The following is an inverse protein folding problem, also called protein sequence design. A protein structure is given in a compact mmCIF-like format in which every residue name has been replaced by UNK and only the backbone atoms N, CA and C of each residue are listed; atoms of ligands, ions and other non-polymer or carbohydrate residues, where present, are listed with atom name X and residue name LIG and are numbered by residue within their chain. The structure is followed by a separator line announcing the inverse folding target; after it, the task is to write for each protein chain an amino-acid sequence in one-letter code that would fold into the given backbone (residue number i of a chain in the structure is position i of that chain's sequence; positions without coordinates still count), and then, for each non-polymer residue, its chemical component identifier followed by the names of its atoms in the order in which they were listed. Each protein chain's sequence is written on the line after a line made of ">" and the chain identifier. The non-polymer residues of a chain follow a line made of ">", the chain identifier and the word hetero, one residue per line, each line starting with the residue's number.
data_IF_178071462973
#
_entry.id   IF_178071462973
#
_cell.length_a   1.000
_cell.length_b   1.000
_cell.length_c   1.000
_cell.angle_alpha   90.00
_cell.angle_beta   90.00
_cell.angle_gamma   90.00
#
_symmetry.space_group_name_H-M   'P 1'
#
loop_
_entity.id
_entity.type
_entity.pdbx_description
1 polymer ?
#
# COMPACT_ATOMS: atom_id res chain seq x y z
N UNK A 1 -13.40 28.56 3.08
CA UNK A 1 -14.20 27.19 3.82
C UNK A 1 -13.00 26.56 4.87
N UNK A 2 -12.93 25.78 6.19
CA UNK A 2 -12.22 25.76 6.38
C UNK A 2 -11.82 23.71 6.18
N UNK A 3 -10.79 23.85 5.40
CA UNK A 3 -10.61 22.26 4.79
C UNK A 3 -10.36 21.16 5.23
N UNK A 4 -9.87 21.40 6.99
CA UNK A 4 -9.88 20.36 7.89
C UNK A 4 -11.48 19.75 8.14
N UNK A 5 -12.48 20.68 8.15
CA UNK A 5 -13.96 20.73 8.19
C UNK A 5 -14.31 20.30 7.57
N UNK A 6 -14.19 20.26 6.10
CA UNK A 6 -14.54 19.69 4.74
C UNK A 6 -14.26 18.03 4.49
N UNK A 7 -13.04 18.02 4.87
CA UNK A 7 -11.98 16.60 4.63
C UNK A 7 -13.11 15.33 5.99
N UNK A 8 -13.39 16.05 7.16
CA UNK A 8 -13.47 15.38 8.10
C UNK A 8 -15.50 14.97 7.77
N UNK A 9 -16.25 15.79 7.53
CA UNK A 9 -17.48 15.85 6.45
C UNK A 9 -17.35 14.79 5.17
N UNK A 10 -16.18 14.62 4.43
CA UNK A 10 -16.12 14.11 3.07
C UNK A 10 -15.86 12.45 3.40
N UNK A 11 -15.72 12.00 4.81
CA UNK A 11 -14.96 11.09 5.18
C UNK A 11 -13.51 10.82 4.25
N UNK A 12 -13.00 11.43 3.33
CA UNK A 12 -11.76 10.90 3.30
C UNK A 12 -11.01 10.39 4.06
N UNK A 13 -10.23 9.29 3.71
CA UNK A 13 -9.40 8.44 4.31
C UNK A 13 -7.89 8.17 3.66
N UNK A 14 -6.82 8.08 4.20
CA UNK A 14 -5.70 7.81 3.87
C UNK A 14 -5.72 6.42 2.48
N UNK A 15 -5.73 6.92 1.16
CA UNK A 15 -5.72 5.72 0.33
C UNK A 15 -4.57 5.33 -0.36
N UNK A 16 -3.56 5.14 0.96
CA UNK A 16 -2.37 4.37 0.66
C UNK A 16 -2.45 2.71 1.54
N UNK A 17 -3.30 2.27 2.03
CA UNK A 17 -3.50 1.09 3.08
C UNK A 17 -4.21 1.27 3.87
N UNK A 18 -3.68 2.05 4.67
CA UNK A 18 -3.66 2.21 6.62
C UNK A 18 -5.10 2.79 6.65
N UNK A 19 -5.82 3.72 5.81
CA UNK A 19 -7.14 4.19 5.88
C UNK A 19 -6.93 5.19 6.88
N UNK A 20 -6.32 5.83 7.78
CA UNK A 20 -5.98 6.92 8.80
C UNK A 20 -6.58 7.76 8.09
N UNK A 21 -8.11 8.93 9.21
CA UNK A 21 -8.40 9.33 8.55
C UNK A 21 -7.90 10.88 8.72
N UNK A 22 -7.89 11.76 7.15
CA UNK A 22 -6.68 12.25 6.43
C UNK A 22 -7.10 14.10 7.17
N UNK A 23 -8.58 14.58 7.59
CA UNK A 23 -8.68 15.33 8.31
C UNK A 23 -8.19 15.26 9.97
N UNK A 24 -7.67 14.17 10.88
CA UNK A 24 -7.29 14.09 11.74
C UNK A 24 -5.70 13.97 11.44
N UNK A 25 -5.30 13.59 10.20
CA UNK A 25 -4.08 13.84 10.15
C UNK A 25 -3.24 14.98 9.96
N UNK A 26 -4.05 15.78 9.49
CA UNK A 26 -3.84 17.49 9.15
C UNK A 26 -3.86 18.11 9.66
N UNK A 27 -5.14 17.68 11.09
CA UNK A 27 -5.24 18.77 12.02
C UNK A 27 -4.06 18.44 13.16
N UNK A 28 -3.34 17.13 13.62
CA UNK A 28 -2.08 17.17 14.00
C UNK A 28 -1.01 17.75 14.29
N UNK A 29 -0.55 17.96 12.59
CA UNK A 29 0.53 18.45 11.77
C UNK A 29 0.07 20.23 12.11
N UNK A 30 -0.93 20.54 11.81
CA UNK A 30 -1.45 21.70 12.11
C UNK A 30 -1.22 22.37 13.01
N UNK A 31 -2.23 21.23 14.27
CA UNK A 31 -1.87 21.51 16.07
C UNK A 31 -0.29 21.66 16.62
N UNK A 32 0.22 21.00 15.72
CA UNK A 32 1.63 20.85 16.47
C UNK A 32 2.30 22.21 17.70
N UNK A 33 3.12 22.30 18.39
CA UNK A 33 3.40 23.55 18.69
C UNK A 33 5.09 24.03 17.67
N UNK A 34 5.81 23.56 17.09
CA UNK A 34 6.32 23.91 15.92
C UNK A 34 5.71 24.59 15.07
N UNK A 35 6.34 25.63 14.87
CA UNK A 35 6.05 25.95 13.57
C UNK A 35 6.22 26.04 12.32
N UNK A 36 7.64 25.28 12.37
CA UNK A 36 8.40 24.60 11.31
C UNK A 36 7.79 22.98 11.01
N UNK A 37 6.92 23.33 9.77
CA UNK A 37 6.12 22.33 9.65
C UNK A 37 6.56 22.04 7.99
N UNK A 38 6.65 20.45 7.70
CA UNK A 38 6.46 19.92 6.37
C UNK A 38 5.71 19.03 5.89
N UNK A 39 5.42 19.02 4.70
CA UNK A 39 4.55 18.22 3.51
C UNK A 39 5.59 17.20 2.81
N UNK A 40 5.02 15.64 2.71
CA UNK A 40 5.84 15.11 2.16
C UNK A 40 3.98 14.55 1.01
N UNK A 41 4.33 14.52 -0.65
CA UNK A 41 3.29 13.32 -1.03
C UNK A 41 4.35 12.47 -1.50
N UNK A 42 3.79 11.20 -1.11
CA UNK A 42 4.44 9.90 -1.25
C UNK A 42 4.27 9.10 -2.53
N UNK A 43 5.01 9.56 -3.11
CA UNK A 43 5.00 8.81 -4.87
C UNK A 43 6.04 7.80 -4.88
N UNK A 44 6.25 7.01 -3.80
CA UNK A 44 7.37 5.68 -3.84
C UNK A 44 6.02 4.25 -3.61
N UNK A 45 4.86 3.86 -3.77
CA UNK A 45 3.78 3.48 -3.78
C UNK A 45 5.02 1.93 -4.51
N UNK A 46 5.31 0.98 -3.41
CA UNK A 46 6.31 0.28 -3.94
C UNK A 46 5.32 -1.81 -4.02
N UNK A 47 4.46 -1.42 -3.82
CA UNK A 47 3.23 -2.69 -3.73
C UNK A 47 3.30 -3.60 -5.08
N UNK A 48 3.61 -4.39 -4.94
CA UNK A 48 3.50 -5.65 -6.39
C UNK A 48 1.84 -5.05 -6.93
N UNK A 49 1.32 -4.78 -7.94
CA UNK A 49 -0.09 -4.59 -8.37
C UNK A 49 -0.43 -3.15 -8.52
N UNK A 50 -0.06 -2.54 -7.59
CA UNK A 50 -0.38 -0.86 -7.40
C UNK A 50 0.15 -0.36 -8.53
N UNK A 51 -0.41 0.22 -9.28
CA UNK A 51 0.38 1.48 -10.26
C UNK A 51 -1.23 2.70 -10.51
N UNK A 52 -1.56 3.28 -9.60
CA UNK A 52 -2.48 3.81 -9.85
C UNK A 52 -1.43 5.68 -8.97
N UNK A 53 -0.66 5.42 -9.02
CA UNK A 53 0.36 6.83 -8.90
C UNK A 53 1.16 7.04 -10.27
N UNK A 54 1.32 6.34 -10.76
CA UNK A 54 1.76 6.41 -12.20
C UNK A 54 0.56 7.17 -13.20
N UNK A 55 -0.80 6.68 -12.91
CA UNK A 55 -1.93 6.81 -13.29
C UNK A 55 -2.42 8.06 -13.24
N UNK A 56 -1.61 8.61 -11.84
CA UNK A 56 -2.17 10.14 -11.25
C UNK A 56 -1.09 11.24 -11.97
N UNK A 57 0.16 10.40 -11.94
CA UNK A 57 1.14 11.40 -12.72
C UNK A 57 0.67 11.84 -14.35
N UNK A 58 0.11 10.67 -14.89
CA UNK A 58 -0.50 10.64 -16.18
C UNK A 58 -1.26 11.33 -16.67
N UNK A 59 -2.99 11.18 -15.79
CA UNK A 59 -3.93 12.11 -16.02
C UNK A 59 -4.35 12.93 -14.90
N UNK A 60 -3.54 12.97 -13.79
CA UNK A 60 -4.32 14.39 -13.06
C UNK A 60 -3.01 14.55 -12.18
N UNK A 61 -2.46 15.12 -12.60
CA UNK A 61 -0.80 15.89 -12.37
C UNK A 61 -1.22 17.09 -11.88
N UNK A 62 -1.86 17.53 -12.57
CA UNK A 62 -2.48 19.28 -12.01
C UNK A 62 -3.11 19.48 -11.01
N UNK A 63 -4.00 18.42 -10.91
CA UNK A 63 -4.45 18.24 -9.43
C UNK A 63 -3.99 17.85 -8.19
N UNK A 64 -3.03 16.58 -8.70
CA UNK A 64 -2.20 16.11 -7.27
C UNK A 64 -1.05 17.71 -7.08
N UNK A 65 -0.83 18.55 -7.98
CA UNK A 65 -0.05 19.77 -7.39
C UNK A 65 -0.67 20.41 -6.61
N UNK A 66 -1.87 20.75 -7.17
CA UNK A 66 -2.66 21.79 -6.47
C UNK A 66 -3.50 20.83 -4.72
N UNK A 67 -3.52 19.99 -4.66
CA UNK A 67 -3.79 18.94 -3.86
C UNK A 67 -2.63 19.76 -2.52
N UNK A 68 -1.18 18.87 -3.31
CA UNK A 68 0.48 19.50 -2.23
C UNK A 68 0.13 20.87 -2.52
N UNK A 69 -0.42 21.99 -2.66
CA UNK A 69 -0.31 23.43 -2.50
C UNK A 69 -1.45 23.81 -1.20
N UNK A 70 -2.71 23.41 -1.47
CA UNK A 70 -3.72 22.81 -0.65
C UNK A 70 -3.53 22.39 0.91
N UNK A 71 -2.97 21.55 0.85
CA UNK A 71 -2.56 20.88 2.12
C UNK A 71 -1.37 21.72 2.60
N UNK A 72 -0.56 21.74 1.95
CA UNK A 72 0.74 22.71 2.40
C UNK A 72 0.20 24.18 2.77
N UNK A 73 -0.73 24.65 2.44
CA UNK A 73 -1.50 26.19 3.06
C UNK A 73 -2.25 25.50 4.34
N UNK A 74 -2.67 24.26 4.66
CA UNK A 74 -3.60 24.14 5.83
C UNK A 74 -2.42 23.88 7.12
N UNK A 75 -1.42 23.49 6.56
CA UNK A 75 -0.50 23.03 7.21
C UNK A 75 0.14 24.04 7.89
N UNK A 76 0.53 25.51 6.89
CA UNK A 76 1.27 25.98 6.62
C UNK A 76 3.37 25.48 6.74
N UNK A 77 2.98 24.70 5.68
CA UNK A 77 4.15 23.80 5.43
C UNK A 77 5.46 24.85 5.33
N UNK A 78 6.55 24.71 5.84
CA UNK A 78 7.59 25.25 5.60
C UNK A 78 8.55 25.04 4.04
N UNK A 79 8.17 23.38 3.57
CA UNK A 79 8.84 23.49 2.52
C UNK A 79 7.69 21.73 2.28
N UNK A 80 7.70 21.71 0.94
CA UNK A 80 6.75 20.84 0.30
C UNK A 80 7.92 19.88 -0.63
N UNK A 81 7.73 18.32 -0.34
CA UNK A 81 8.62 17.48 -0.90
C UNK A 81 7.35 16.71 -1.79
N UNK A 82 8.22 15.85 -2.85
CA UNK A 82 7.59 14.67 -3.62
C UNK A 82 8.35 13.98 -3.81
N UNK A 83 8.23 12.71 -2.67
CA UNK A 83 9.33 11.75 -2.36
C UNK A 83 8.74 10.88 -3.81
N UNK A 84 10.27 11.19 -4.81
CA UNK A 84 9.21 10.51 -6.15
C UNK A 84 10.69 8.94 -6.41
N UNK A 85 10.10 7.86 -6.24
CA UNK A 85 10.80 6.40 -6.69
C UNK A 85 10.70 6.46 -8.08
N UNK A 86 12.45 5.76 -8.41
CA UNK A 86 13.17 5.96 -9.59
C UNK A 86 12.81 5.57 -10.59
N UNK A 87 11.62 4.02 -10.41
CA UNK A 87 11.21 3.69 -11.09
C UNK A 87 9.79 4.89 -12.17
N UNK A 88 9.30 6.07 -11.36
CA UNK A 88 8.88 7.24 -11.86
C UNK A 88 9.70 8.32 -12.69
N UNK A 89 11.10 7.96 -12.46
CA UNK A 89 12.16 8.94 -12.86
C UNK A 89 11.63 9.47 -14.49
N UNK A 90 11.29 8.52 -15.49
CA UNK A 90 11.02 9.06 -16.81
C UNK A 90 9.83 10.22 -16.79
N UNK A 91 9.37 10.43 -15.67
CA UNK A 91 8.23 11.31 -15.55
C UNK A 91 8.67 12.54 -14.68
N UNK A 92 9.74 12.73 -14.77
CA UNK A 92 10.85 13.52 -13.91
C UNK A 92 10.57 14.80 -14.10
N UNK A 93 10.92 15.01 -15.47
CA UNK A 93 10.51 16.38 -16.55
C UNK A 93 9.05 17.45 -16.29
N UNK A 94 8.08 16.08 -16.57
CA UNK A 94 6.93 16.62 -16.28
C UNK A 94 6.26 16.81 -14.77
N UNK A 95 6.91 16.35 -13.89
CA UNK A 95 6.78 16.64 -12.46
C UNK A 95 7.32 17.88 -11.98
N UNK A 96 8.69 18.02 -12.87
CA UNK A 96 9.39 19.46 -12.68
C UNK A 96 8.72 20.52 -13.26
N UNK A 97 7.82 20.23 -14.43
CA UNK A 97 7.35 21.40 -15.17
C UNK A 97 5.92 22.19 -14.24
N UNK A 98 5.20 21.15 -13.48
CA UNK A 98 4.24 21.13 -12.98
C UNK A 98 4.27 21.86 -11.38
N UNK A 99 5.26 21.45 -11.00
CA UNK A 99 5.88 22.15 -10.04
C UNK A 99 6.48 23.28 -9.68
N UNK A 100 6.73 24.01 -11.12
CA UNK A 100 7.55 25.07 -11.66
C UNK A 100 7.52 26.41 -10.80
N UNK A 101 7.76 26.89 -9.75
CA UNK A 101 7.31 28.22 -9.64
C UNK A 101 6.63 28.20 -8.19
N UNK A 102 6.56 26.87 -7.51
CA UNK A 102 6.12 26.46 -6.34
C UNK A 102 6.87 25.98 -5.62
N UNK A 103 6.32 25.97 -3.99
CA UNK A 103 7.54 25.73 -2.67
C UNK A 103 7.07 24.27 -2.47
N UNK A 104 7.98 23.31 -4.08
CA UNK A 104 7.48 21.82 -4.10
C UNK A 104 9.33 21.20 -4.61
N UNK A 105 10.00 20.14 -3.57
CA UNK A 105 11.21 20.03 -4.39
C UNK A 105 10.96 18.54 -4.67
N UNK A 106 12.05 17.75 -5.52
CA UNK A 106 11.10 16.45 -5.52
C UNK A 106 12.71 15.79 -5.22
N UNK A 107 12.20 14.92 -4.33
CA UNK A 107 13.79 14.20 -3.48
C UNK A 107 13.35 12.60 -4.83
N UNK A 108 14.33 12.47 -4.79
CA UNK A 108 14.30 10.80 -6.18
C UNK A 108 14.94 10.07 -5.28
N UNK A 109 14.35 8.94 -5.26
CA UNK A 109 14.97 7.55 -4.12
C UNK A 109 15.00 6.20 -5.11
N UNK A 110 15.44 5.00 -4.99
CA UNK A 110 15.38 3.66 -5.23
C UNK A 110 13.98 3.53 -5.39
N UNK A 111 13.54 3.67 -3.62
CA UNK A 111 12.53 3.97 -3.25
C UNK A 111 11.27 2.16 -3.08
N UNK A 112 12.86 1.49 -2.47
CA UNK A 112 12.24 -0.56 -2.35
C UNK A 112 10.97 -0.19 -1.57
N UNK A 113 10.61 -1.11 -0.92
CA UNK A 113 9.19 -1.72 -1.38
C UNK A 113 8.88 -0.99 0.53
N UNK A 114 10.51 -0.88 1.06
CA UNK A 114 9.50 -0.41 3.17
C UNK A 114 9.80 1.18 2.32
N UNK A 115 10.06 1.64 1.51
CA UNK A 115 9.52 3.52 1.28
C UNK A 115 8.53 4.05 0.99
N UNK A 116 7.97 2.58 0.55
CA UNK A 116 5.73 2.96 1.26
C UNK A 116 5.55 3.31 2.81
N UNK A 117 6.48 3.01 3.76
CA UNK A 117 6.49 3.20 5.29
C UNK A 117 6.94 4.80 4.95
N UNK A 118 5.87 5.49 6.23
CA UNK A 118 6.30 6.76 6.44
C UNK A 118 7.57 7.20 6.98
N UNK A 119 7.85 6.33 7.93
CA UNK A 119 9.30 6.53 8.97
C UNK A 119 10.21 5.52 8.60
N UNK A 120 10.41 5.30 7.46
CA UNK A 120 11.62 4.35 6.81
C UNK A 120 11.66 5.46 5.69
N UNK A 121 10.64 5.94 4.86
CA UNK A 121 10.69 6.97 4.21
C UNK A 121 11.39 8.63 4.59
N UNK A 122 11.34 8.91 5.86
CA UNK A 122 11.82 10.12 6.87
C UNK A 122 13.16 9.90 7.06
N UNK A 123 13.57 7.96 7.27
CA UNK A 123 15.02 7.78 7.23
C UNK A 123 15.72 8.05 6.25
N UNK A 124 15.35 7.66 4.86
CA UNK A 124 16.09 8.07 3.52
C UNK A 124 16.04 9.61 3.42
N UNK A 125 15.29 10.40 3.19
CA UNK A 125 15.33 11.81 3.55
C UNK A 125 16.29 11.96 4.08
N UNK A 126 16.98 11.68 5.24
CA UNK A 126 17.61 12.46 6.14
C UNK A 126 19.02 11.09 5.77
N UNK A 127 19.19 10.76 4.69
CA UNK A 127 20.32 9.92 4.52
C UNK A 127 20.82 8.87 5.73
N UNK A 128 19.56 8.21 6.59
CA UNK A 128 19.85 7.37 7.34
C UNK A 128 19.51 5.77 6.78
N UNK A 129 20.09 4.91 7.43
CA UNK A 129 19.50 3.92 7.34
C UNK A 129 17.83 3.39 7.08
N UNK A 130 17.44 2.12 6.26
CA UNK A 130 16.12 2.51 5.57
C UNK A 130 15.92 1.42 6.82
N UNK A 131 15.37 1.53 7.96
CA UNK A 131 14.29 0.78 8.67
C UNK A 131 13.45 1.70 9.75
N UNK A 132 11.83 1.34 9.85
CA UNK A 132 11.17 2.01 10.67
C UNK A 132 11.24 2.49 11.67
N UNK A 133 11.10 3.87 12.30
CA UNK A 133 11.88 4.34 13.25
C UNK A 133 10.20 4.14 14.54
N UNK A 134 11.02 4.02 15.90
CA UNK A 134 10.18 3.81 16.63
C UNK A 134 8.84 5.22 17.14
N UNK A 135 7.81 4.29 16.98
CA UNK A 135 6.60 5.16 17.18
C UNK A 135 5.57 4.59 18.94
N UNK A 136 5.56 6.07 19.70
CA UNK A 136 5.67 7.20 19.56
C UNK A 136 7.33 7.61 19.71
N UNK A 137 8.05 8.73 18.88
CA UNK A 137 6.54 10.02 18.47
C UNK A 137 6.45 9.82 17.09
N UNK A 138 5.43 10.14 16.62
CA UNK A 138 4.94 9.60 15.00
C UNK A 138 5.24 11.13 14.73
N UNK A 139 5.31 10.70 12.72
CA UNK A 139 5.47 11.29 12.06
C UNK A 139 4.84 13.09 12.38
N UNK A 140 3.45 12.86 12.60
CA UNK A 140 3.17 14.19 12.73
C UNK A 140 2.95 15.06 13.82
N UNK A 141 4.32 14.28 14.97
CA UNK A 141 5.22 15.68 15.91
C UNK A 141 6.48 15.62 15.86
N UNK A 142 6.89 14.68 15.34
CA UNK A 142 8.67 14.56 14.67
C UNK A 142 8.61 13.65 13.99
N UNK A 143 8.68 13.94 12.57
CA UNK A 143 8.50 13.51 10.79
C UNK A 143 10.26 14.11 10.62
N UNK A 144 10.41 14.66 9.43
CA UNK A 144 11.78 15.15 8.56
C UNK A 144 12.42 16.05 9.65
N UNK A 145 13.58 15.56 9.91
CA UNK A 145 14.56 16.60 10.34
C UNK A 145 13.93 17.17 12.07
N UNK A 146 13.07 16.24 12.50
CA UNK A 146 12.51 16.13 13.69
C UNK A 146 11.27 17.08 14.19
N UNK A 147 11.07 17.51 12.71
CA UNK A 147 9.96 18.17 12.83
C UNK A 147 8.58 17.89 12.02
N UNK A 148 7.75 18.07 12.78
CA UNK A 148 5.79 18.18 12.53
C UNK A 148 5.73 18.04 10.96
N UNK A 149 5.45 16.63 10.48
CA UNK A 149 5.68 16.66 9.08
C UNK A 149 4.36 15.77 8.86
N UNK A 150 3.70 16.02 7.73
CA UNK A 150 2.30 15.75 6.93
C UNK A 150 2.86 14.76 5.95
N UNK A 151 2.35 13.74 6.03
CA UNK A 151 2.85 12.08 4.96
C UNK A 151 1.71 11.63 3.97
N UNK A 152 1.44 11.93 2.67
CA UNK A 152 0.01 11.32 2.67
C UNK A 152 0.42 10.91 1.25
N UNK A 153 -0.26 9.87 0.58
CA UNK A 153 0.24 9.21 -0.86
C UNK A 153 -0.59 9.79 -1.55
N UNK A 154 0.01 9.78 -3.15
CA UNK A 154 -0.29 10.83 -4.02
C UNK A 154 -1.97 11.03 -4.26
N UNK A 155 -2.44 10.01 -3.98
CA UNK A 155 -4.02 9.51 -4.52
C UNK A 155 -4.76 10.72 -3.13
N UNK A 156 -4.57 10.10 -1.68
CA UNK A 156 -4.83 11.31 -0.95
C UNK A 156 -5.05 12.64 -0.81
N UNK A 157 -3.56 13.23 -1.29
CA UNK A 157 -3.66 14.70 -1.70
C UNK A 157 -4.47 15.40 -3.45
N UNK A 158 -4.47 14.28 -4.02
CA UNK A 158 -5.68 14.24 -5.24
C UNK A 158 -6.71 14.39 -4.60
N UNK A 159 -7.62 13.67 -3.90
CA UNK A 159 -8.94 13.53 -3.67
C UNK A 159 -9.04 14.44 -2.37
N UNK A 160 -7.96 14.69 -1.74
CA UNK A 160 -8.28 16.44 -1.01
C UNK A 160 -8.44 17.71 -1.90
N UNK A 161 -7.64 17.74 -2.39
CA UNK A 161 -8.14 19.10 -3.60
C UNK A 161 -9.58 18.92 -4.27
N UNK A 162 -9.90 17.69 -4.42
CA UNK A 162 -11.35 17.22 -4.82
C UNK A 162 -12.41 18.10 -3.93
N UNK A 163 -12.30 17.69 -2.37
CA UNK A 163 -12.52 17.91 -1.24
C UNK A 163 -12.80 19.75 -1.06
N UNK A 164 -11.74 20.05 -1.28
CA UNK A 164 -11.57 21.43 -0.99
C UNK A 164 -12.08 22.14 -2.46
N UNK A 165 -12.56 21.90 -3.97
CA UNK A 165 -13.00 22.42 -4.36
C UNK A 165 -14.90 21.67 -4.51
N UNK A 166 -15.21 20.92 -3.57
CA UNK A 166 -16.80 20.66 -3.46
C UNK A 166 -16.89 19.76 -4.78
N UNK A 167 -15.98 18.71 -4.54
CA UNK A 167 -17.05 18.16 -6.59
C UNK A 167 -16.19 16.59 -5.68
N UNK A 168 -15.42 16.21 -4.48
CA UNK A 168 -14.99 15.03 -4.24
C UNK A 168 -16.21 13.83 -4.35
N UNK A 169 -15.99 13.06 -4.77
CA UNK A 169 -16.73 11.44 -4.11
C UNK A 169 -16.14 10.77 -4.21
N UNK A 170 -16.98 9.47 -2.89
CA UNK A 170 -16.54 8.44 -2.32
C UNK A 170 -15.58 7.29 -3.03
N UNK A 171 -14.68 7.55 -3.94
CA UNK A 171 -14.13 6.97 -5.23
C UNK A 171 -12.84 7.03 -4.65
N UNK A 172 -12.49 5.74 -5.26
CA UNK A 172 -11.00 5.40 -5.34
C UNK A 172 -10.21 4.79 -6.53
N UNK A 173 -9.01 4.89 -7.08
CA UNK A 173 -8.42 3.83 -7.48
C UNK A 173 -8.00 2.21 -7.26
N UNK A 174 -8.88 1.59 -8.32
CA UNK A 174 -8.10 0.15 -8.51
C UNK A 174 -7.19 -0.16 -9.41
N UNK A 175 -6.57 -0.82 -9.21
CA UNK A 175 -5.79 -1.68 -9.97
C UNK A 175 -5.72 -2.45 -10.61
N UNK A 176 -6.25 -3.21 -11.53
CA UNK A 176 -6.65 -4.56 -12.02
C UNK A 176 -5.53 -5.11 -12.96
N UNK A 177 -5.36 -6.34 -12.48
CA UNK A 177 -4.13 -6.71 -13.66
C UNK A 177 -4.46 -8.74 -12.95
N UNK A 178 -3.98 -8.63 -14.28
CA UNK A 178 -3.94 -10.44 -13.99
C UNK A 178 -4.20 -11.04 -15.39
N UNK A 179 -5.17 -12.44 -14.94
CA UNK A 179 -5.64 -13.07 -16.12
C UNK A 179 -7.17 -12.29 -16.75
N UNK A 180 -7.28 -12.55 -17.97
CA UNK A 180 -8.39 -12.25 -18.66
C UNK A 180 -8.53 -10.20 -18.63
N UNK A 181 -7.92 -9.96 -17.71
CA UNK A 181 -8.49 -8.23 -17.06
C UNK A 181 -7.35 -7.75 -17.69
N UNK A 182 -6.23 -7.88 -18.18
CA UNK A 182 -5.37 -6.89 -18.52
C UNK A 182 -4.56 -6.04 -17.70
N UNK A 183 -3.64 -5.50 -17.67
CA UNK A 183 -3.62 -3.64 -16.74
C UNK A 183 -3.75 -2.83 -16.68
N UNK A 184 -4.90 -2.54 -16.31
CA UNK A 184 -5.53 -1.18 -16.23
C UNK A 184 -6.15 -0.90 -14.12
N UNK A 185 -6.72 1.12 -14.71
CA UNK A 185 -6.77 1.42 -13.29
C UNK A 185 -8.26 1.83 -13.78
N UNK A 186 -9.29 1.15 -12.91
CA UNK A 186 -10.49 1.75 -12.59
C UNK A 186 -10.94 2.50 -11.34
N UNK A 187 -11.71 3.15 -11.88
CA UNK A 187 -12.29 4.20 -10.87
C UNK A 187 -13.42 4.05 -10.52
N UNK A 188 -13.70 3.73 -8.94
CA UNK A 188 -15.01 3.00 -8.61
C UNK A 188 -15.15 3.69 -6.94
N UNK A 189 -16.55 3.50 -6.41
CA UNK A 189 -17.02 3.72 -5.64
C UNK A 189 -15.98 2.88 -4.18
N UNK A 190 -15.80 3.33 -3.06
CA UNK A 190 -14.98 2.94 -2.04
C UNK A 190 -15.82 1.59 -1.47
N UNK A 191 -16.62 1.70 -1.35
CA UNK A 191 -17.45 0.38 -1.20
C UNK A 191 -18.12 -0.75 -2.55
N UNK A 192 -17.49 0.12 -3.52
CA UNK A 192 -17.52 -1.16 -4.63
C UNK A 192 -17.05 -2.41 -4.41
N UNK A 193 -17.85 -3.77 -5.02
CA UNK A 193 -17.88 -4.97 -4.81
C UNK A 193 -16.60 -5.41 -5.86
N UNK A 194 -15.65 -6.28 -5.18
CA UNK A 194 -14.68 -7.00 -6.36
C UNK A 194 -14.90 -6.96 -7.76
N UNK A 195 -16.34 -8.02 -7.91
CA UNK A 195 -16.82 -8.45 -8.80
C UNK A 195 -17.18 -7.60 -9.74
N UNK A 196 -17.77 -6.31 -9.55
CA UNK A 196 -18.53 -4.81 -10.16
C UNK A 196 -16.80 -4.45 -10.84
N UNK A 197 -16.10 -4.21 -9.71
CA UNK A 197 -14.47 -3.38 -10.28
C UNK A 197 -13.89 -4.45 -11.34
N UNK A 198 -13.94 -5.67 -11.70
CA UNK A 198 -13.62 -6.40 -12.53
C UNK A 198 -14.57 -6.39 -13.81
N UNK A 199 -15.71 -6.48 -13.57
CA UNK A 199 -16.98 -5.60 -14.98
C UNK A 199 -17.39 -6.55 -15.80
N UNK A 200 -16.90 -8.39 -15.44
CA UNK A 200 -17.73 -8.74 -16.52
C UNK A 200 -17.96 -10.38 -15.81
N UNK A 201 -19.00 -10.38 -15.80
CA UNK A 201 -19.48 -11.89 -15.59
C UNK A 201 -19.17 -13.26 -16.11
N UNK A 202 -18.36 -13.20 -17.22
CA UNK A 202 -18.00 -14.22 -18.27
C UNK A 202 -16.25 -14.34 -17.95
N UNK A 203 -15.99 -13.52 -16.99
CA UNK A 203 -14.46 -13.35 -15.94
C UNK A 203 -14.76 -14.00 -14.97
N UNK A 204 -15.92 -13.59 -14.16
CA UNK A 204 -15.65 -14.13 -13.22
C UNK A 204 -16.35 -15.45 -12.75
N UNK A 205 -16.44 -16.56 -13.65
CA UNK A 205 -16.61 -17.44 -13.97
C UNK A 205 -15.66 -18.79 -14.08
N UNK A 206 -14.17 -17.97 -14.76
CA UNK A 206 -13.12 -18.07 -14.62
C UNK A 206 -12.10 -17.91 -13.82
N UNK A 207 -12.48 -17.21 -12.76
CA UNK A 207 -12.01 -16.99 -12.08
C UNK A 207 -11.21 -18.00 -10.99
N UNK A 208 -10.23 -18.67 -10.44
CA UNK A 208 -9.98 -19.62 -9.28
C UNK A 208 -9.97 -18.74 -8.32
N UNK A 209 -9.12 -17.75 -7.98
CA UNK A 209 -8.96 -17.00 -7.04
C UNK A 209 -8.50 -15.42 -7.47
N UNK A 210 -8.63 -14.66 -6.29
CA UNK A 210 -8.01 -12.89 -6.21
C UNK A 210 -7.11 -12.82 -5.73
N UNK A 211 -6.04 -11.96 -5.87
CA UNK A 211 -5.22 -11.30 -4.75
C UNK A 211 -5.20 -9.74 -4.73
N UNK A 212 -5.81 -9.68 -3.39
CA UNK A 212 -6.06 -8.25 -2.94
C UNK A 212 -4.87 -7.41 -1.89
N UNK A 213 -4.73 -6.21 -2.76
CA UNK A 213 -3.58 -5.73 -1.97
C UNK A 213 -2.45 -5.83 -2.38
N UNK A 214 -2.07 -6.59 -3.56
CA UNK A 214 -0.50 -6.83 -3.93
C UNK A 214 0.11 -7.92 -3.16
N UNK A 215 1.48 -8.45 -3.07
CA UNK A 215 1.92 -9.36 -2.11
C UNK A 215 1.86 -9.43 -0.75
N UNK A 216 1.59 -8.65 -0.05
CA UNK A 216 1.21 -8.33 1.41
C UNK A 216 -0.36 -8.51 1.77
N UNK A 217 -1.01 -8.47 0.92
CA UNK A 217 -2.42 -8.15 1.26
C UNK A 217 -2.27 -10.47 1.12
N UNK A 218 -4.40 -10.69 0.86
CA UNK A 218 -4.58 -11.58 1.07
C UNK A 218 -5.31 -12.07 -0.34
N UNK A 219 -6.01 -13.47 -0.48
CA UNK A 219 -6.20 -14.25 -1.41
C UNK A 219 -7.80 -14.64 -1.10
N UNK A 220 -8.68 -14.36 -1.81
CA UNK A 220 -10.13 -14.68 -2.03
C UNK A 220 -10.42 -15.66 -2.59
N UNK A 221 -11.18 -16.94 -2.86
CA UNK A 221 -11.91 -17.26 -3.59
C UNK A 221 -13.07 -16.85 -4.46
N UNK A 222 -13.92 -17.28 -5.60
CA UNK A 222 -14.76 -16.42 -6.36
C UNK A 222 -16.34 -16.33 -5.78
N UNK A 223 -16.67 -17.02 -5.00
CA UNK A 223 -17.67 -16.96 -3.57
C UNK A 223 -17.14 -15.92 -2.80
N UNK A 224 -16.27 -15.40 -2.57
CA UNK A 224 -15.78 -14.33 -1.42
C UNK A 224 -15.89 -12.59 -2.44
N UNK A 225 -16.16 -12.90 -3.70
CA UNK A 225 -15.68 -11.44 -4.62
C UNK A 225 -17.19 -10.30 -4.74
N UNK A 226 -18.13 -10.64 -4.00
CA UNK A 226 -19.16 -10.08 -3.36
C UNK A 226 -18.94 -8.96 -2.06
N UNK A 227 -17.90 -8.58 -1.98
CA UNK A 227 -17.46 -7.54 -0.99
C UNK A 227 -16.62 -6.51 -1.41
N UNK A 228 -16.54 -5.42 -0.57
CA UNK A 228 -15.23 -4.49 -0.76
C UNK A 228 -14.07 -4.26 -0.70
N UNK A 229 -13.42 -3.95 -1.35
CA UNK A 229 -11.67 -3.87 -1.28
C UNK A 229 -11.19 -3.01 0.22
N UNK A 230 -10.68 -3.73 0.65
CA UNK A 230 -9.69 -3.07 1.69
C UNK A 230 -8.27 -2.83 1.24
N UNK A 231 -7.32 -1.97 2.00
CA UNK A 231 -6.10 -1.50 1.61
C UNK A 231 -5.92 -0.85 0.31
N UNK A 232 -4.53 -1.04 -0.42
CA UNK A 232 -4.04 -0.75 -1.42
C UNK A 232 -5.03 0.01 -3.09
N UNK A 233 -5.71 -1.07 -3.43
CA UNK A 233 -6.84 -1.49 -4.09
C UNK A 233 -6.07 -2.33 -5.08
N UNK A 234 -5.30 -3.07 -5.27
CA UNK A 234 -4.62 -3.70 -6.13
C UNK A 234 -5.84 -5.03 -5.99
N UNK A 235 -6.25 -5.10 -7.29
CA UNK A 235 -6.85 -6.73 -7.86
C UNK A 235 -6.04 -7.44 -8.96
N UNK A 236 -5.50 -8.67 -8.55
CA UNK A 236 -4.92 -9.04 -9.47
C UNK A 236 -5.92 -10.38 -9.53
N UNK A 237 -6.27 -10.52 -10.71
CA UNK A 237 -6.91 -12.41 -10.95
C UNK A 237 -6.48 -13.32 -11.71
N UNK A 238 -6.62 -14.21 -11.19
CA UNK A 238 -5.92 -15.81 -11.42
C UNK A 238 -7.12 -16.60 -11.91
N UNK A 239 -6.57 -17.32 -13.20
CA UNK A 239 -7.27 -18.60 -13.97
C UNK A 239 -7.55 -19.75 -13.16
N UNK A 240 -8.06 -20.49 -13.51
CA UNK A 240 -8.29 -22.06 -13.14
C UNK A 240 -6.58 -22.79 -13.19
N UNK A 241 -6.18 -22.22 -14.58
CA UNK A 241 -4.74 -22.90 -14.65
C UNK A 241 -3.32 -22.39 -13.26
N UNK A 242 -3.69 -21.55 -12.35
CA UNK A 242 -3.29 -21.24 -11.43
C UNK A 242 -3.10 -22.17 -10.29
N UNK A 243 -1.62 -22.02 -9.81
CA UNK A 243 -1.33 -22.88 -8.63
C UNK A 243 -1.26 -21.87 -7.14
N UNK A 244 -2.59 -21.70 -5.99
CA UNK A 244 -2.19 -21.05 -5.18
C UNK A 244 -0.86 -21.23 -4.64
N UNK A 245 -0.28 -22.36 -4.25
CA UNK A 245 1.26 -22.54 -3.37
C UNK A 245 2.53 -21.35 -4.26
N UNK A 246 2.15 -21.53 -5.50
CA UNK A 246 3.08 -20.60 -7.04
C UNK A 246 2.66 -19.40 -6.20
N UNK A 247 1.52 -18.80 -6.52
CA UNK A 247 1.38 -17.24 -6.24
C UNK A 247 1.81 -16.48 -4.24
N UNK A 248 1.35 -18.00 -3.45
CA UNK A 248 1.91 -17.45 -2.42
C UNK A 248 3.16 -17.59 -1.87
N UNK A 249 4.24 -18.54 -2.14
CA UNK A 249 5.92 -18.53 -2.46
C UNK A 249 6.07 -16.80 -3.02
N UNK A 250 5.41 -16.74 -3.85
CA UNK A 250 5.77 -15.50 -4.52
C UNK A 250 5.46 -14.16 -4.35
N UNK A 251 4.46 -14.46 -2.79
CA UNK A 251 4.24 -13.39 -1.96
C UNK A 251 5.26 -12.97 -1.01
N UNK A 252 5.39 -14.58 -0.47
CA UNK A 252 6.26 -14.44 0.26
C UNK A 252 8.29 -14.49 0.20
N UNK A 253 8.23 -14.07 -0.85
CA UNK A 253 9.56 -14.04 -1.39
C UNK A 253 10.03 -12.87 -1.83
N UNK A 254 8.81 -12.22 -1.93
CA UNK A 254 8.96 -10.70 -1.77
C UNK A 254 8.92 -10.08 -0.72
N UNK A 255 8.16 -10.53 0.34
CA UNK A 255 7.99 -10.17 1.28
C UNK A 255 9.33 -10.49 2.54
N UNK A 256 10.45 -11.16 1.98
CA UNK A 256 11.46 -11.77 2.41
C UNK A 256 12.43 -10.73 1.92
N UNK A 257 12.69 -10.44 0.95
CA UNK A 257 13.24 -9.86 -0.01
C UNK A 257 13.44 -8.38 0.19
N UNK A 258 12.29 -7.60 0.26
CA UNK A 258 11.61 -6.26 1.16
C UNK A 258 12.26 -6.34 2.59
N UNK A 259 12.72 -6.92 3.34
CA UNK A 259 12.32 -7.22 4.80
C UNK A 259 14.38 -6.02 5.49
N UNK A 260 14.27 -5.13 5.91
CA UNK A 260 14.91 -4.61 6.36
C UNK A 260 16.15 -5.13 7.33
N UNK A 261 15.51 -6.21 7.93
CA UNK A 261 15.83 -6.93 8.86
C UNK A 261 16.29 -6.52 10.35
N UNK A 262 15.41 -5.33 10.29
CA UNK A 262 15.18 -5.04 12.01
C UNK A 262 14.80 -6.04 13.31
N UNK A 263 13.34 -6.33 12.65
CA UNK A 263 12.97 -7.67 13.80
C UNK A 263 12.87 -9.10 13.68
N UNK A 264 13.80 -9.94 14.22
CA UNK A 264 13.70 -11.64 14.35
C UNK A 264 12.18 -11.91 13.60
N UNK A 265 11.07 -11.75 14.06
CA UNK A 265 9.54 -12.25 13.57
C UNK A 265 9.35 -12.13 11.98
N UNK A 266 9.60 -10.83 11.84
CA UNK A 266 9.90 -10.63 10.33
C UNK A 266 10.69 -11.28 9.60
N UNK A 267 12.45 -10.80 9.90
CA UNK A 267 13.48 -11.14 9.05
C UNK A 267 13.28 -12.82 8.97
N UNK A 268 13.85 -13.75 9.92
CA UNK A 268 13.64 -14.88 10.38
C UNK A 268 12.13 -15.35 9.59
N UNK A 269 11.08 -15.25 10.36
CA UNK A 269 9.96 -15.70 9.93
C UNK A 269 9.60 -15.99 8.36
N UNK A 270 9.89 -14.94 7.96
CA UNK A 270 9.47 -14.72 6.26
C UNK A 270 10.45 -15.94 5.61
N UNK A 271 12.05 -16.03 5.97
CA UNK A 271 12.79 -16.62 5.72
C UNK A 271 12.62 -18.12 5.75
N UNK A 272 11.53 -18.87 7.02
CA UNK A 272 11.05 -19.65 7.11
C UNK A 272 10.25 -20.42 6.84
N UNK A 273 8.85 -19.56 6.39
CA UNK A 273 7.88 -19.88 5.74
C UNK A 273 8.30 -20.01 4.17
N UNK A 274 9.74 -18.97 4.05
CA UNK A 274 9.72 -19.52 2.46
C UNK A 274 10.54 -20.82 2.21
N UNK A 275 11.08 -21.43 3.24
CA UNK A 275 11.38 -22.47 3.64
C UNK A 275 10.99 -23.58 3.01
N UNK A 276 9.66 -23.43 4.55
CA UNK A 276 8.71 -24.44 4.28
C UNK A 276 8.22 -24.86 2.78
N UNK A 277 7.07 -23.46 2.61
CA UNK A 277 6.56 -23.73 1.27
C UNK A 277 7.32 -24.30 0.24
N UNK A 278 8.52 -24.08 -0.13
CA UNK A 278 9.64 -24.99 -0.64
C UNK A 278 9.65 -26.54 -0.39
N UNK A 279 9.78 -26.55 0.21
CA UNK A 279 9.39 -28.48 1.04
C UNK A 279 7.88 -28.52 0.66
N UNK A 280 6.23 -27.58 0.98
CA UNK A 280 5.26 -28.19 -0.12
C UNK A 280 5.44 -28.39 -0.96
N UNK A 281 6.16 -27.88 -2.16
CA UNK A 281 7.00 -27.87 -3.73
C UNK A 281 6.72 -29.34 -3.65
N UNK A 282 8.18 -30.05 -3.33
CA UNK A 282 8.28 -31.26 -3.57
C UNK A 282 7.82 -32.18 -2.28
N UNK A 283 7.10 -32.25 -1.08
CA UNK A 283 7.01 -33.67 -0.79
C UNK A 283 5.61 -34.23 -1.09
N UNK A 284 6.02 -35.37 -1.58
CA UNK A 284 4.67 -36.19 -1.39
C UNK A 284 4.02 -36.92 0.17
N UNK A 285 4.39 -36.22 0.85
CA UNK A 285 3.78 -36.96 1.97
C UNK A 285 2.52 -35.89 2.74
N UNK A 286 1.12 -36.47 2.72
CA UNK A 286 0.23 -35.71 3.03
C UNK A 286 0.16 -35.00 4.57
N UNK A 287 0.76 -36.04 5.39
CA UNK A 287 1.22 -35.29 7.03
C UNK A 287 2.56 -34.30 7.21
N UNK A 288 3.46 -34.51 6.12
CA UNK A 288 4.12 -33.53 6.20
C UNK A 288 3.78 -32.27 5.74
N UNK A 289 2.94 -32.06 4.79
CA UNK A 289 1.63 -31.13 4.41
C UNK A 289 1.03 -30.26 4.79
N UNK A 290 0.47 -31.29 6.17
CA UNK A 290 -0.29 -31.00 7.24
C UNK A 290 -0.02 -29.84 8.31
N UNK A 291 1.50 -30.87 8.77
CA UNK A 291 2.41 -29.69 9.99
C UNK A 291 3.32 -28.57 9.40
N UNK A 292 3.09 -28.73 7.69
CA UNK A 292 3.91 -27.68 7.66
C UNK A 292 3.02 -26.42 7.33
N UNK A 293 1.70 -26.59 7.35
CA UNK A 293 0.41 -25.85 6.71
C UNK A 293 0.48 -25.06 8.41
N UNK A 294 0.45 -25.88 9.63
CA UNK A 294 0.39 -25.52 10.83
C UNK A 294 1.47 -24.75 10.89
N UNK A 295 2.71 -25.32 10.85
CA UNK A 295 3.94 -24.35 11.31
C UNK A 295 4.55 -22.98 10.69
N UNK A 296 3.70 -22.83 9.55
CA UNK A 296 3.84 -21.52 8.71
C UNK A 296 2.70 -20.35 9.75
N UNK A 297 1.73 -21.28 10.09
CA UNK A 297 0.41 -20.38 10.12
C UNK A 297 0.83 -19.40 11.56
N UNK A 298 1.42 -20.67 12.40
CA UNK A 298 2.07 -20.01 13.83
C UNK A 298 3.32 -18.97 13.80
N UNK A 299 4.15 -19.50 12.79
CA UNK A 299 5.28 -18.28 12.47
C UNK A 299 4.34 -17.28 11.92
N UNK A 300 3.57 -17.20 10.80
CA UNK A 300 2.88 -16.04 10.47
C UNK A 300 2.22 -15.27 11.49
N UNK A 301 1.15 -15.98 12.39
CA UNK A 301 0.47 -15.18 13.38
C UNK A 301 1.67 -14.44 14.65
N UNK A 302 2.75 -14.92 14.74
CA UNK A 302 3.69 -14.88 15.90
C UNK A 302 4.36 -13.65 14.86
N UNK A 303 4.74 -13.45 13.44
CA UNK A 303 5.02 -12.16 12.75
C UNK A 303 4.11 -11.01 12.80
N UNK A 304 2.95 -10.62 12.91
CA UNK A 304 1.70 -10.21 12.75
C UNK A 304 1.33 -9.55 14.29
N UNK A 305 1.97 -10.58 15.35
CA UNK A 305 1.35 -9.90 16.62
C UNK A 305 2.59 -9.26 17.51
N UNK A 306 4.08 -9.63 16.86
CA UNK A 306 5.31 -9.08 17.54
C UNK A 306 6.58 -8.58 16.33
N UNK A 307 5.69 -7.99 15.12
CA UNK A 307 6.60 -7.70 13.99
C UNK A 307 6.35 -5.85 14.09
N UNK A 308 7.95 -5.14 14.17
CA UNK A 308 8.15 -3.62 14.78
C UNK A 308 7.21 -2.51 13.33
N UNK A 309 6.55 -2.82 12.17
CA UNK A 309 6.13 -2.52 11.29
C UNK A 309 4.82 -2.98 10.05
N UNK A 310 4.73 -2.57 9.39
CA UNK A 310 3.07 -3.29 8.22
C UNK A 310 3.53 -4.53 7.59
N UNK A 311 5.06 -4.15 7.71
CA UNK A 311 5.50 -5.67 6.47
C UNK A 311 5.66 -6.54 7.19
N UNK A 312 6.06 -7.11 8.60
CA UNK A 312 6.32 -7.83 9.05
C UNK A 312 5.06 -8.42 9.44
N UNK A 313 4.27 -7.64 9.76
CA UNK A 313 2.67 -7.87 10.32
C UNK A 313 1.99 -8.78 9.15
N UNK A 314 2.37 -7.75 7.67
CA UNK A 314 1.47 -8.06 6.55
C UNK A 314 1.51 -9.96 6.49
N UNK A 315 2.49 -10.43 6.41
CA UNK A 315 3.32 -11.98 6.18
C UNK A 315 1.97 -12.50 6.83
N UNK A 316 1.31 -12.43 7.94
CA UNK A 316 0.15 -13.15 8.04
C UNK A 316 -0.96 -13.29 7.12
N UNK A 317 -1.44 -12.16 6.47
CA UNK A 317 -2.51 -11.58 5.43
C UNK A 317 -2.17 -12.80 4.43
N UNK A 318 -1.62 -12.95 3.52
CA UNK A 318 -1.33 -14.29 2.36
C UNK A 318 -1.16 -15.44 2.99
N UNK A 319 -0.57 -15.60 3.86
CA UNK A 319 -0.59 -16.88 4.55
C UNK A 319 -1.69 -17.40 4.89
N UNK A 320 -2.50 -16.56 5.81
CA UNK A 320 -3.37 -16.97 6.52
C UNK A 320 -4.73 -17.18 5.70
N UNK A 321 -4.97 -16.42 4.93
CA UNK A 321 -6.18 -16.73 3.56
C UNK A 321 -5.92 -17.80 2.74
N UNK A 322 -4.42 -17.93 2.26
CA UNK A 322 -4.38 -19.31 1.45
C UNK A 322 -4.73 -20.43 1.95
N UNK A 323 -4.35 -20.76 3.11
CA UNK A 323 -4.42 -21.85 4.07
C UNK A 323 -6.22 -21.43 4.47
N UNK A 324 -6.81 -20.74 4.76
CA UNK A 324 -7.90 -20.91 5.47
C UNK A 324 -8.88 -20.59 4.14
N UNK A 325 -8.46 -20.27 2.70
CA UNK A 325 -9.64 -20.27 1.65
C UNK A 325 -9.24 -21.76 0.48
N UNK A 326 -7.85 -22.11 0.55
CA UNK A 326 -7.61 -22.82 -0.11
C UNK A 326 -7.07 -24.34 0.34
N UNK A 327 -7.01 -24.54 1.50
CA UNK A 327 -6.67 -25.45 2.33
C UNK A 327 -6.55 -27.38 1.52
N UNK A 328 -7.76 -27.60 0.95
CA UNK A 328 -7.42 -28.90 -0.05
C UNK A 328 -6.61 -28.84 -1.08
N UNK A 329 -6.63 -27.86 -2.10
CA UNK A 329 -5.22 -27.51 -2.87
C UNK A 329 -3.95 -27.58 -2.58
N UNK A 330 -3.74 -26.85 -1.54
CA UNK A 330 -2.61 -26.91 -0.70
C UNK A 330 -2.23 -27.88 -0.23
N UNK A 331 -3.76 -29.17 0.09
CA UNK A 331 -2.71 -30.37 0.33
C UNK A 331 -2.95 -31.25 -0.76
N UNK A 332 -3.27 -31.47 -1.54
CA UNK A 332 -2.85 -31.64 -3.12
C UNK A 332 -4.04 -32.58 -3.49
N UNK A 333 -5.45 -31.99 -3.14
CA UNK A 333 -6.68 -31.95 -3.32
C UNK A 333 -7.16 -31.30 -4.88
#
# INVERSE_FOLDING_TARGET
>A
MEIIKALKESGLTGLGGAGFPTWQKWQMVKESPDQKRFLICNLSEGEPGVFKDEYIINHHLKELIAGIETAADVIKALRSYIFLNDKYKKYLKKIQHAAKGKKIEIFIDTGRYLCGEETTLLQVMEDKIRQPRMKPPFPTSHGLFGYPTLINNAETLYRAHLVAQGSYEPKRFYCLSGDYVGRRVVEANIDAKIKDIIGRERIVEKIKFVRISGPSGYFLPPEKLDQSVVGTGAIQVYGKDRRILETLINSIIFLKSESCGKCTPCREGTYRIAEKINDLLSSASLWDKKETLETISEIATAAEGSSFCALGKSVASPVLSAIENFREELLGG
#
